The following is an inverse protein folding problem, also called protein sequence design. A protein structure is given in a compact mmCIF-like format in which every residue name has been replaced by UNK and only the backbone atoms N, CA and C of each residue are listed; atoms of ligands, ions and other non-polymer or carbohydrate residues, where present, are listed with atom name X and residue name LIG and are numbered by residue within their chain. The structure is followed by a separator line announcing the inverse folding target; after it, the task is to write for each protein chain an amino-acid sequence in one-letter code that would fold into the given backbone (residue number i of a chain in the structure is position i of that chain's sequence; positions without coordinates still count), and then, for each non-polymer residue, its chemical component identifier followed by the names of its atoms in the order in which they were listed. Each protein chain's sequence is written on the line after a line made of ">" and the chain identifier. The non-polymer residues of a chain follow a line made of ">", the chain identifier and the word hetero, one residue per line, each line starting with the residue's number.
data_IF_981579454448
#
_entry.id   IF_981579454448
#
_cell.length_a   1.000
_cell.length_b   1.000
_cell.length_c   1.000
_cell.angle_alpha   90.00
_cell.angle_beta   90.00
_cell.angle_gamma   90.00
#
_symmetry.space_group_name_H-M   'P 1'
#
loop_
_entity.id
_entity.type
_entity.pdbx_description
1 polymer ?
#
# COMPACT_ATOMS: atom_id res chain seq x y z
N UNK A 1 -12.59 25.55 -6.79
CA UNK A 1 -12.07 24.16 -6.35
C UNK A 1 -12.82 23.31 -7.49
N UNK A 2 -12.06 21.82 -8.05
CA UNK A 2 -12.65 20.85 -8.39
C UNK A 2 -14.29 20.03 -7.56
N UNK A 3 -14.72 19.48 -8.38
CA UNK A 3 -15.84 18.54 -7.48
C UNK A 3 -15.02 17.47 -6.73
N UNK A 4 -15.33 17.07 -5.62
CA UNK A 4 -14.57 15.88 -5.03
C UNK A 4 -15.69 14.88 -5.09
N UNK A 5 -15.25 13.55 -6.12
CA UNK A 5 -16.10 12.48 -5.99
C UNK A 5 -15.10 11.46 -4.90
N UNK A 6 -16.28 11.13 -4.20
CA UNK A 6 -16.45 10.31 -2.73
C UNK A 6 -17.08 8.91 -3.36
N UNK A 7 -16.04 8.05 -3.73
CA UNK A 7 -16.61 6.69 -3.93
C UNK A 7 -16.97 5.78 -2.51
N UNK A 8 -18.25 5.52 -3.00
CA UNK A 8 -19.02 4.50 -1.78
C UNK A 8 -18.48 3.13 -1.37
N UNK A 9 -16.96 2.54 -2.16
CA UNK A 9 -16.25 1.50 -2.25
C UNK A 9 -15.10 1.73 -1.87
N UNK A 10 -14.76 2.14 -0.19
CA UNK A 10 -13.14 2.31 -0.15
C UNK A 10 -12.91 1.25 1.01
N UNK A 11 -12.88 0.06 0.98
CA UNK A 11 -12.73 -0.80 1.93
C UNK A 11 -12.93 -2.33 1.22
N UNK A 12 -12.82 -3.03 2.00
CA UNK A 12 -12.99 -4.91 1.59
C UNK A 12 -14.12 -5.47 1.54
N UNK A 13 -15.12 -4.55 2.57
CA UNK A 13 -16.66 -4.89 2.03
C UNK A 13 -17.52 -4.15 0.78
N UNK A 14 -18.94 -4.30 0.75
CA UNK A 14 -19.70 -3.88 -0.05
C UNK A 14 -19.37 -2.47 -0.32
N UNK A 15 -19.93 -1.40 -1.18
CA UNK A 15 -20.20 -0.58 -1.44
C UNK A 15 -21.51 0.28 -0.28
N UNK A 16 -20.73 1.37 0.26
CA UNK A 16 -21.76 1.94 1.38
C UNK A 16 -22.78 2.66 0.91
N UNK A 17 -23.83 2.50 1.35
CA UNK A 17 -25.04 2.80 1.44
C UNK A 17 -25.20 4.70 1.90
N UNK A 18 -25.51 5.69 0.84
CA UNK A 18 -25.42 7.09 0.66
C UNK A 18 -26.81 7.06 1.33
N UNK A 19 -26.28 8.18 3.03
CA UNK A 19 -27.38 8.70 3.78
C UNK A 19 -27.58 10.01 3.31
N UNK A 20 -27.06 10.58 2.23
CA UNK A 20 -27.20 12.59 2.44
C UNK A 20 -28.54 11.93 0.71
N UNK A 21 -28.75 13.41 0.90
CA UNK A 21 -29.57 13.50 -0.71
C UNK A 21 -29.03 15.02 -1.53
N UNK A 22 -29.33 14.80 -2.83
CA UNK A 22 -29.03 15.93 -3.97
C UNK A 22 -29.60 16.56 -3.16
N UNK A 23 -28.37 18.34 -3.14
CA UNK A 23 -29.00 19.35 -2.54
C UNK A 23 -28.60 19.61 -1.21
N UNK A 24 -28.00 19.09 -0.27
CA UNK A 24 -27.91 18.84 0.74
C UNK A 24 -26.69 19.46 1.28
N UNK A 25 -26.31 20.13 2.12
CA UNK A 25 -25.44 20.71 2.35
C UNK A 25 -24.23 19.73 3.30
N UNK A 26 -23.89 19.98 3.58
CA UNK A 26 -22.39 19.30 3.96
C UNK A 26 -20.94 19.80 4.56
N UNK A 27 -20.47 19.54 5.42
CA UNK A 27 -19.44 20.10 6.41
C UNK A 27 -18.03 19.18 5.86
N UNK A 28 -16.97 19.41 6.08
CA UNK A 28 -16.22 18.16 6.92
C UNK A 28 -16.79 17.28 7.96
N UNK A 29 -16.12 16.04 7.49
CA UNK A 29 -16.39 15.18 8.64
C UNK A 29 -18.37 14.69 8.97
N UNK A 30 -18.69 15.61 7.62
CA UNK A 30 -20.11 15.50 7.74
C UNK A 30 -20.19 13.58 7.22
N UNK A 31 -21.53 13.03 8.14
CA UNK A 31 -21.61 11.70 7.84
C UNK A 31 -22.22 11.41 6.19
N UNK A 32 -21.73 11.01 5.59
CA UNK A 32 -22.76 10.92 4.02
C UNK A 32 -22.69 9.29 3.79
N UNK A 33 -22.07 8.04 4.11
CA UNK A 33 -22.62 7.09 3.85
C UNK A 33 -22.01 5.63 4.85
N UNK A 34 -23.01 4.92 4.75
CA UNK A 34 -22.37 4.11 6.35
C UNK A 34 -22.81 2.63 5.33
N UNK A 35 -21.93 1.40 5.76
CA UNK A 35 -21.50 0.45 5.51
C UNK A 35 -22.72 -0.51 5.19
N UNK A 36 -22.79 -1.70 4.50
CA UNK A 36 -24.23 -2.53 4.73
C UNK A 36 -23.40 -3.82 4.93
N UNK A 37 -23.24 -4.14 5.80
CA UNK A 37 -22.42 -5.26 6.71
C UNK A 37 -20.76 -4.87 6.88
N UNK A 38 -20.03 -5.40 6.91
CA UNK A 38 -19.12 -5.37 6.54
C UNK A 38 -18.03 -3.71 5.94
N UNK A 39 -17.57 -3.02 6.61
CA UNK A 39 -17.37 -1.81 6.09
C UNK A 39 -17.06 -1.25 7.11
N UNK A 40 -16.86 0.46 6.79
CA UNK A 40 -16.05 1.56 7.58
C UNK A 40 -17.70 2.70 6.90
N UNK A 41 -17.80 3.70 7.82
CA UNK A 41 -18.20 5.04 7.59
C UNK A 41 -17.66 6.22 6.69
N UNK A 42 -18.39 6.69 5.61
CA UNK A 42 -17.95 7.58 4.79
C UNK A 42 -18.16 8.93 5.21
N UNK A 43 -17.33 9.76 4.94
CA UNK A 43 -17.41 11.29 5.71
C UNK A 43 -17.19 12.20 4.29
N UNK A 44 -17.66 13.57 4.38
CA UNK A 44 -17.56 14.30 3.83
C UNK A 44 -16.24 15.17 3.82
N UNK A 45 -15.40 15.19 2.92
CA UNK A 45 -14.00 15.33 3.57
C UNK A 45 -14.08 17.64 3.20
N UNK A 46 -15.45 17.51 2.90
CA UNK A 46 -15.09 19.20 2.14
C UNK A 46 -16.14 20.46 3.26
N UNK A 47 -16.60 21.22 3.08
CA UNK A 47 -17.82 22.46 3.50
C UNK A 47 -18.22 22.24 1.47
N UNK A 48 -19.89 22.11 1.18
CA UNK A 48 -19.91 22.32 -0.13
C UNK A 48 -21.25 21.57 0.10
N UNK A 49 -21.96 21.38 -1.36
CA UNK A 49 -23.06 20.43 -1.20
C UNK A 49 -23.25 19.38 -2.12
N UNK A 50 -23.67 18.34 -1.75
CA UNK A 50 -24.24 17.34 -2.54
C UNK A 50 -25.00 17.45 -4.01
N UNK A 51 -23.88 17.75 -5.05
CA UNK A 51 -24.52 17.50 -6.58
C UNK A 51 -24.93 16.46 -6.93
N UNK A 52 -24.66 15.54 -7.03
CA UNK A 52 -24.93 14.07 -7.66
C UNK A 52 -24.54 12.68 -6.88
N UNK A 53 -25.33 11.66 -6.93
CA UNK A 53 -25.46 10.42 -6.02
C UNK A 53 -25.69 9.65 -7.72
N UNK A 54 -24.72 8.43 -7.39
CA UNK A 54 -24.68 7.43 -8.15
C UNK A 54 -24.83 5.99 -7.29
N UNK A 55 -24.81 5.02 -7.84
CA UNK A 55 -24.44 3.78 -7.26
C UNK A 55 -23.13 3.48 -7.10
N UNK A 56 -21.67 4.19 -7.40
CA UNK A 56 -20.50 3.88 -7.25
C UNK A 56 -20.23 5.14 -6.31
N UNK A 57 -20.97 6.53 -6.54
CA UNK A 57 -20.49 7.41 -5.32
C UNK A 57 -20.86 8.47 -5.13
N UNK A 58 -20.48 9.64 -4.42
CA UNK A 58 -21.19 10.68 -3.98
C UNK A 58 -20.55 12.28 -4.70
N UNK A 59 -21.03 12.92 -5.29
CA UNK A 59 -20.32 14.04 -5.63
C UNK A 59 -20.64 15.32 -4.67
N UNK A 60 -19.21 16.07 -4.81
CA UNK A 60 -19.89 17.12 -3.71
C UNK A 60 -18.96 18.40 -4.46
N UNK A 61 -20.04 19.43 -4.60
CA UNK A 61 -19.42 20.63 -5.11
C UNK A 61 -19.08 21.72 -3.96
N UNK A 62 -17.37 21.84 -3.66
CA UNK A 62 -16.86 22.37 -2.50
C UNK A 62 -17.34 23.81 -2.42
N UNK A 63 -17.58 24.07 -1.35
CA UNK A 63 -17.86 25.54 -1.35
C UNK A 63 -16.14 26.60 -1.57
N UNK A 64 -16.01 27.78 -1.63
CA UNK A 64 -14.97 28.56 -1.94
C UNK A 64 -14.23 28.81 -0.89
N UNK A 65 -14.66 28.65 0.67
CA UNK A 65 -14.29 29.09 1.60
C UNK A 65 -14.02 27.55 1.81
N UNK A 66 -12.89 27.14 2.27
CA UNK A 66 -13.14 26.09 3.37
C UNK A 66 -12.77 26.05 4.95
N UNK A 67 -13.10 26.36 5.98
CA UNK A 67 -12.89 26.17 7.54
C UNK A 67 -12.29 25.06 7.55
N UNK A 68 -11.04 24.78 9.22
CA UNK A 68 -10.48 23.92 9.25
C UNK A 68 -11.32 23.14 10.52
N UNK A 69 -12.40 24.02 10.72
CA UNK A 69 -13.48 22.87 11.62
C UNK A 69 -14.01 21.69 10.99
N UNK A 70 -14.34 20.60 11.56
CA UNK A 70 -15.32 19.60 11.06
C UNK A 70 -15.78 18.95 12.22
N UNK A 71 -16.97 18.36 11.69
CA UNK A 71 -18.08 17.53 12.49
C UNK A 71 -17.32 16.64 13.18
N UNK A 72 -17.91 16.78 14.56
CA UNK A 72 -16.91 15.45 15.57
C UNK A 72 -17.76 14.37 15.43
N UNK A 73 -17.29 12.99 15.48
CA UNK A 73 -17.94 12.09 15.79
C UNK A 73 -18.21 11.80 17.18
N UNK A 74 -19.15 10.84 18.04
CA UNK A 74 -20.35 10.59 18.30
C UNK A 74 -18.96 10.06 19.62
N UNK A 75 -18.76 10.69 21.17
CA UNK A 75 -17.90 10.30 22.33
C UNK A 75 -18.70 8.74 22.80
N UNK A 76 -17.18 7.81 22.79
CA UNK A 76 -17.73 6.40 23.73
C UNK A 76 -16.32 5.66 23.95
N UNK A 77 -16.36 4.67 23.80
CA UNK A 77 -14.93 4.26 23.90
C UNK A 77 -14.09 4.20 22.73
N UNK A 78 -12.94 4.00 23.40
CA UNK A 78 -12.17 4.09 22.17
C UNK A 78 -12.27 3.12 20.98
N UNK A 79 -12.53 2.33 20.96
CA UNK A 79 -13.40 1.30 20.08
C UNK A 79 -14.56 1.66 19.19
N UNK A 80 -15.21 2.12 19.98
CA UNK A 80 -16.41 2.82 19.34
C UNK A 80 -16.11 3.63 18.38
N UNK A 81 -15.57 4.77 19.11
CA UNK A 81 -14.78 6.02 18.34
C UNK A 81 -14.07 5.81 16.96
N UNK A 82 -13.32 4.88 16.72
CA UNK A 82 -12.52 4.43 15.97
C UNK A 82 -13.38 3.76 14.94
N UNK A 83 -14.19 3.08 15.24
CA UNK A 83 -15.56 2.46 14.49
C UNK A 83 -16.20 3.44 14.28
N UNK A 84 -16.75 4.84 14.84
CA UNK A 84 -17.45 5.75 14.45
C UNK A 84 -16.65 6.19 13.20
N UNK A 85 -15.51 6.35 13.41
CA UNK A 85 -14.97 7.25 12.71
C UNK A 85 -14.41 7.68 11.05
N UNK A 86 -14.82 5.68 11.48
CA UNK A 86 -14.93 4.85 9.57
C UNK A 86 -13.59 4.82 9.27
N UNK A 87 -12.69 4.63 10.52
CA UNK A 87 -10.86 4.20 10.13
C UNK A 87 -10.74 2.47 9.30
N UNK A 88 -10.21 2.88 8.13
CA UNK A 88 -9.64 1.53 7.51
C UNK A 88 -7.97 1.57 7.69
N UNK A 89 -7.78 0.20 7.36
CA UNK A 89 -6.38 -0.03 7.17
C UNK A 89 -5.52 1.17 6.29
N UNK A 90 -5.07 1.71 6.22
CA UNK A 90 -4.48 2.75 4.98
C UNK A 90 -3.34 1.89 4.00
N UNK A 91 -2.83 0.71 4.49
CA UNK A 91 -1.40 0.05 3.75
C UNK A 91 -2.04 -0.39 2.40
N UNK A 92 -3.46 -0.68 2.04
CA UNK A 92 -4.07 -0.53 0.58
C UNK A 92 -5.25 -1.29 0.92
N UNK A 93 -5.13 -2.89 1.49
CA UNK A 93 -6.77 -3.37 1.48
C UNK A 93 -8.09 -3.00 1.82
N UNK A 94 -8.02 -1.80 3.06
CA UNK A 94 -8.75 -0.92 3.59
C UNK A 94 -9.97 -2.11 4.42
N UNK A 95 -9.58 -2.60 5.28
CA UNK A 95 -9.94 -3.68 6.30
C UNK A 95 -10.35 -2.53 8.17
N UNK A 96 -11.65 -3.02 8.23
CA UNK A 96 -12.21 -1.86 8.57
C UNK A 96 -10.94 -2.25 10.28
N UNK A 97 -10.80 -0.80 10.54
CA UNK A 97 -9.66 -0.92 11.79
C UNK A 97 -10.19 -1.15 13.15
N UNK A 98 -11.01 -0.56 13.49
CA UNK A 98 -11.98 -0.92 14.29
C UNK A 98 -12.26 -2.68 14.65
N UNK A 99 -12.63 -3.48 13.28
CA UNK A 99 -13.05 -5.27 13.81
C UNK A 99 -11.39 -5.52 13.46
N UNK A 100 -10.56 -4.74 13.39
CA UNK A 100 -9.03 -5.95 12.83
C UNK A 100 -8.12 -5.65 14.29
N UNK A 101 -8.85 -4.84 15.40
CA UNK A 101 -8.34 -4.32 16.79
C UNK A 101 -8.77 -4.94 17.54
N UNK A 102 -9.89 -5.66 17.66
CA UNK A 102 -10.62 -6.21 18.49
C UNK A 102 -10.80 -7.59 18.86
N UNK A 103 -9.53 -7.76 18.90
CA UNK A 103 -8.95 -9.35 19.10
C UNK A 103 -8.47 -9.36 20.76
N UNK A 104 -8.64 -8.58 21.52
CA UNK A 104 -9.16 -9.42 22.86
C UNK A 104 -8.11 -10.55 23.59
N UNK A 105 -6.65 -9.84 23.06
CA UNK A 105 -5.30 -11.23 23.45
C UNK A 105 -5.96 -11.22 25.45
N UNK A 106 -5.32 -12.77 25.46
CA UNK A 106 -6.02 -13.00 27.02
C UNK A 106 -4.83 -13.29 27.51
N UNK A 107 -3.69 -13.53 27.42
CA UNK A 107 -2.31 -13.70 27.30
C UNK A 107 -1.07 -13.60 26.50
N UNK A 108 -0.10 -12.55 27.06
CA UNK A 108 0.54 -12.13 25.96
C UNK A 108 -0.20 -11.05 24.83
N UNK A 109 0.37 -10.67 23.64
CA UNK A 109 0.09 -10.49 22.40
C UNK A 109 1.00 -9.37 22.01
N UNK A 110 0.86 -9.02 20.63
CA UNK A 110 1.66 -7.84 20.13
C UNK A 110 0.90 -7.13 19.16
N UNK A 111 0.93 -5.78 19.06
CA UNK A 111 0.88 -4.80 18.18
C UNK A 111 2.20 -5.05 16.84
N UNK A 112 1.92 -5.66 15.72
CA UNK A 112 3.13 -5.11 15.08
C UNK A 112 2.83 -3.96 14.07
N UNK A 113 3.82 -2.95 14.02
CA UNK A 113 2.97 -1.59 13.02
C UNK A 113 4.39 -1.90 11.56
N UNK A 114 3.74 -1.87 10.73
CA UNK A 114 4.32 -2.24 9.30
C UNK A 114 3.68 -0.55 9.29
N UNK A 115 5.51 -0.39 9.03
CA UNK A 115 6.39 1.19 9.15
C UNK A 115 6.73 0.63 7.84
N UNK A 116 7.02 -0.30 7.07
CA UNK A 116 7.69 -0.79 6.33
C UNK A 116 7.67 0.14 4.82
N UNK A 117 7.32 0.38 4.62
CA UNK A 117 6.76 1.08 3.21
C UNK A 117 7.14 0.49 2.00
N UNK A 118 6.67 -1.07 1.69
CA UNK A 118 7.45 -1.78 0.67
C UNK A 118 6.88 -1.13 -0.43
N UNK A 119 6.19 -0.54 -1.22
CA UNK A 119 5.81 -0.13 -2.17
C UNK A 119 6.99 0.79 -3.09
N UNK A 120 8.20 0.59 -4.35
CA UNK A 120 9.17 1.36 -4.44
C UNK A 120 8.48 2.99 -4.68
N UNK A 121 8.98 3.87 -4.31
CA UNK A 121 9.84 4.87 -4.54
C UNK A 121 8.62 6.05 -3.58
N UNK A 122 7.88 5.40 -2.81
CA UNK A 122 6.90 6.11 -1.72
C UNK A 122 7.60 6.36 -0.47
N UNK A 123 7.05 7.94 -0.26
CA UNK A 123 7.89 8.04 1.28
C UNK A 123 7.31 8.83 1.67
N UNK A 124 5.52 8.30 1.97
CA UNK A 124 4.60 9.48 3.29
C UNK A 124 4.02 8.78 4.17
N UNK A 125 4.61 7.38 4.70
CA UNK A 125 4.20 6.41 6.13
C UNK A 125 5.70 6.92 6.15
N UNK A 126 7.18 6.88 5.82
CA UNK A 126 7.96 7.06 6.71
C UNK A 126 8.32 8.51 6.89
N UNK A 127 7.80 9.76 6.02
CA UNK A 127 8.03 10.74 6.12
C UNK A 127 6.71 11.32 7.54
N UNK A 128 5.79 10.65 7.39
CA UNK A 128 4.79 11.28 8.89
C UNK A 128 5.37 10.46 9.93
N UNK A 129 6.56 9.10 10.04
CA UNK A 129 6.81 8.91 11.38
C UNK A 129 8.19 10.18 11.61
N UNK A 130 8.56 10.80 10.58
CA UNK A 130 9.91 11.50 10.82
C UNK A 130 9.11 13.40 11.41
N UNK A 131 8.18 13.24 10.47
CA UNK A 131 7.63 14.84 10.84
C UNK A 131 6.55 14.91 12.27
N UNK A 132 5.29 13.35 12.74
CA UNK A 132 4.53 13.24 13.73
C UNK A 132 4.80 11.76 14.26
N UNK A 133 5.85 11.40 14.66
CA UNK A 133 6.12 10.69 15.36
C UNK A 133 5.35 10.09 16.54
N UNK A 134 5.03 11.54 17.51
CA UNK A 134 4.18 11.01 19.26
C UNK A 134 2.83 11.07 18.47
N UNK A 135 2.44 11.23 16.94
CA UNK A 135 0.87 11.01 16.92
C UNK A 135 0.48 9.24 16.49
N UNK A 136 1.70 9.16 15.80
CA UNK A 136 1.86 7.59 15.06
C UNK A 136 1.92 6.62 17.13
N UNK A 137 2.73 6.88 17.82
CA UNK A 137 2.89 6.09 18.81
C UNK A 137 1.73 6.34 20.00
N UNK A 138 1.30 7.61 19.97
CA UNK A 138 -0.27 7.41 20.67
C UNK A 138 -1.09 6.44 19.88
N UNK A 139 -1.08 6.91 18.43
CA UNK A 139 -2.65 5.58 17.93
C UNK A 139 -1.47 4.36 18.13
N UNK A 140 -0.33 3.88 18.82
CA UNK A 140 -0.24 2.93 18.85
C UNK A 140 -0.20 1.93 20.18
N UNK A 141 -0.22 2.87 21.29
CA UNK A 141 -0.69 2.80 22.72
C UNK A 141 -2.43 2.83 22.62
N UNK A 142 -3.12 3.36 21.86
CA UNK A 142 -4.58 3.04 22.09
C UNK A 142 -4.76 1.33 21.23
N UNK A 143 -4.06 1.16 20.46
CA UNK A 143 -4.48 -0.37 19.63
C UNK A 143 -3.89 -1.18 20.75
N UNK A 144 -3.00 -1.14 21.53
CA UNK A 144 -2.32 -1.97 22.39
C UNK A 144 -3.58 -2.23 23.86
N UNK A 145 -3.72 -0.71 24.23
CA UNK A 145 -4.98 -1.12 24.98
C UNK A 145 -6.31 -1.73 24.40
N UNK A 146 -6.82 -1.13 23.48
CA UNK A 146 -8.40 -2.00 22.99
C UNK A 146 -7.95 -3.39 22.87
N UNK A 147 -6.67 -4.25 21.88
CA UNK A 147 -6.54 -5.30 21.70
C UNK A 147 -5.88 -6.13 22.82
N UNK A 148 -5.61 -5.48 23.75
CA UNK A 148 -5.01 -6.16 25.23
C UNK A 148 -3.39 -6.65 24.88
N UNK A 149 -3.16 -6.31 23.75
CA UNK A 149 -1.55 -6.53 23.66
C UNK A 149 -0.76 -5.91 24.63
N UNK A 150 0.50 -6.74 25.26
CA UNK A 150 1.69 -6.46 26.27
C UNK A 150 2.61 -5.62 25.45
N UNK A 151 3.12 -6.18 24.15
CA UNK A 151 3.47 -5.70 23.50
C UNK A 151 3.38 -4.59 21.93
N UNK A 152 4.44 -3.87 21.81
CA UNK A 152 4.27 -3.77 20.23
C UNK A 152 5.56 -3.36 19.20
N UNK A 153 6.12 -3.63 18.51
CA UNK A 153 6.94 -3.59 17.40
C UNK A 153 6.68 -2.72 16.39
N UNK A 154 7.75 -1.60 16.49
CA UNK A 154 7.55 -0.73 14.80
C UNK A 154 8.58 -2.02 13.52
N UNK A 155 8.10 -2.74 12.64
CA UNK A 155 8.96 -2.93 11.42
C UNK A 155 8.74 -2.30 10.30
N UNK A 156 10.08 -1.31 10.78
CA UNK A 156 10.99 -0.25 9.38
C UNK A 156 12.23 -0.96 8.94
N UNK A 157 12.23 -0.38 7.65
CA UNK A 157 13.85 -0.55 6.43
C UNK A 157 14.68 0.21 7.67
N UNK A 158 15.80 -0.82 7.87
CA UNK A 158 17.02 0.05 8.09
C UNK A 158 17.51 1.14 7.45
N UNK A 159 17.20 1.10 6.10
CA UNK A 159 18.07 2.64 5.11
C UNK A 159 16.83 3.32 5.25
N UNK A 160 15.86 3.67 5.94
CA UNK A 160 15.43 5.16 6.56
C UNK A 160 15.56 5.62 7.66
N UNK A 161 16.98 5.99 8.39
CA UNK A 161 17.83 5.89 9.07
C UNK A 161 16.94 6.90 9.72
N UNK A 162 16.36 8.07 9.65
CA UNK A 162 16.16 9.18 10.39
C UNK A 162 15.02 9.09 10.98
N UNK A 163 13.74 8.25 10.02
CA UNK A 163 13.00 7.58 10.63
C UNK A 163 13.01 6.57 11.86
N UNK A 164 13.73 5.80 11.81
CA UNK A 164 14.40 4.85 12.75
C UNK A 164 15.05 5.33 13.93
N UNK A 165 16.01 6.56 13.60
CA UNK A 165 16.72 7.67 14.70
C UNK A 165 15.51 8.28 15.99
N UNK A 166 14.69 9.04 14.81
CA UNK A 166 13.49 9.28 15.64
C UNK A 166 12.44 8.09 16.40
N UNK A 167 12.31 7.27 16.13
CA UNK A 167 11.62 6.10 17.07
C UNK A 167 12.94 5.59 18.11
N UNK A 168 13.84 5.81 17.74
CA UNK A 168 14.65 5.24 19.07
C UNK A 168 14.97 6.36 19.92
N UNK A 169 14.95 7.56 20.06
CA UNK A 169 14.80 8.23 20.39
C UNK A 169 13.40 8.72 21.55
N UNK A 170 12.44 8.52 21.03
CA UNK A 170 11.10 8.60 21.73
C UNK A 170 10.50 6.97 22.46
N UNK A 171 11.27 5.83 21.59
CA UNK A 171 10.99 4.72 22.24
C UNK A 171 11.35 4.09 23.92
N UNK A 172 12.64 5.09 24.13
CA UNK A 172 13.68 4.95 25.34
C UNK A 172 12.91 5.16 26.52
N UNK A 173 11.64 5.85 26.81
CA UNK A 173 10.63 5.98 27.65
C UNK A 173 9.67 4.92 27.52
N UNK A 174 9.46 3.89 26.60
CA UNK A 174 8.36 3.04 26.30
C UNK A 174 8.79 2.05 26.52
N UNK A 175 8.96 0.80 27.31
CA UNK A 175 9.38 -0.41 27.46
C UNK A 175 8.95 -1.39 27.11
N UNK A 176 7.78 -1.19 26.28
CA UNK A 176 6.90 -2.65 25.86
C UNK A 176 6.45 -1.75 24.51
N UNK A 177 7.34 -0.69 23.97
CA UNK A 177 7.32 -0.55 22.52
C UNK A 177 8.70 -0.77 21.53
N UNK A 178 8.67 -1.61 20.92
CA UNK A 178 10.46 -1.16 20.39
C UNK A 178 10.54 -1.31 18.92
N UNK A 179 11.31 -1.20 18.08
CA UNK A 179 11.70 -1.29 16.52
C UNK A 179 12.42 -2.56 16.53
N UNK A 180 11.96 -3.09 14.98
CA UNK A 180 12.90 -4.00 14.52
C UNK A 180 13.31 -4.06 12.97
N UNK A 181 14.61 -4.02 12.58
CA UNK A 181 14.97 -3.71 11.33
C UNK A 181 14.70 -4.65 10.27
N UNK A 182 14.03 -4.29 8.97
CA UNK A 182 13.75 -5.01 7.83
C UNK A 182 14.51 -4.90 7.11
N UNK A 183 14.83 -5.96 6.30
CA UNK A 183 15.59 -5.69 4.81
C UNK A 183 14.93 -4.89 3.56
N UNK A 184 15.65 -4.14 3.13
CA UNK A 184 15.56 -3.36 1.57
C UNK A 184 14.71 -3.96 0.44
N UNK A 185 13.86 -5.37 0.84
CA UNK A 185 13.16 -6.04 -0.26
C UNK A 185 11.95 -5.96 -0.40
N UNK A 186 11.44 -5.95 -1.66
CA UNK A 186 9.93 -6.20 -1.82
C UNK A 186 9.79 -7.51 -1.38
N UNK A 187 9.05 -8.35 -0.73
CA UNK A 187 7.27 -7.32 -0.40
C UNK A 187 7.75 -7.93 1.26
N UNK A 188 8.59 -7.25 1.94
CA UNK A 188 8.76 -7.18 3.70
C UNK A 188 7.48 -6.75 4.02
N UNK A 189 6.47 -5.91 3.81
CA UNK A 189 5.49 -5.50 4.30
C UNK A 189 3.98 -6.58 4.11
N UNK A 190 4.20 -7.31 3.62
CA UNK A 190 3.19 -8.37 3.62
C UNK A 190 2.76 -8.78 4.96
N UNK A 191 2.44 -8.86 5.47
CA UNK A 191 1.53 -9.02 7.14
C UNK A 191 2.18 -10.40 7.44
N UNK A 192 2.33 -11.51 7.01
CA UNK A 192 2.84 -12.88 7.19
C UNK A 192 4.76 -12.38 7.36
N UNK A 193 5.08 -11.80 6.18
CA UNK A 193 6.73 -11.39 6.49
C UNK A 193 6.76 -10.54 7.84
N UNK A 194 6.01 -9.42 7.53
CA UNK A 194 6.28 -9.03 9.49
C UNK A 194 6.24 -9.53 10.11
N UNK A 195 5.14 -10.32 10.49
CA UNK A 195 4.89 -11.27 11.70
C UNK A 195 6.54 -12.10 11.62
N UNK A 196 6.79 -12.95 10.77
CA UNK A 196 8.09 -13.86 10.80
C UNK A 196 9.12 -12.94 11.19
N UNK A 197 9.41 -11.94 10.66
CA UNK A 197 10.91 -11.05 10.66
C UNK A 197 10.84 -10.37 12.31
N UNK A 198 9.35 -10.26 12.74
CA UNK A 198 9.03 -9.55 14.21
C UNK A 198 9.53 -10.99 15.23
N UNK A 199 8.56 -11.60 15.05
CA UNK A 199 8.17 -12.87 15.88
C UNK A 199 8.84 -14.61 16.13
N UNK A 200 9.71 -14.59 14.39
CA UNK A 200 10.04 -15.84 13.92
C UNK A 200 9.14 -16.60 13.65
N UNK A 201 7.99 -16.34 13.46
CA UNK A 201 6.47 -17.28 13.38
C UNK A 201 6.16 -17.35 11.97
N UNK A 202 6.54 -18.30 11.23
CA UNK A 202 6.26 -18.15 10.17
C UNK A 202 4.34 -19.13 10.29
N UNK A 203 3.32 -18.39 8.98
CA UNK A 203 2.49 -18.58 8.83
C UNK A 203 1.69 -19.28 7.60
N UNK A 204 1.17 -20.11 7.76
CA UNK A 204 0.40 -20.62 6.24
C UNK A 204 -0.18 -19.41 5.61
N UNK A 205 -0.61 -19.91 4.31
CA UNK A 205 -0.97 -18.22 3.32
C UNK A 205 -2.40 -18.17 4.22
N UNK A 206 -3.48 -19.25 4.57
CA UNK A 206 -4.89 -18.94 5.03
C UNK A 206 -4.96 -18.20 6.40
N UNK A 207 -3.55 -18.71 7.08
CA UNK A 207 -3.70 -17.94 8.43
C UNK A 207 -3.30 -16.46 8.55
N UNK A 208 -3.99 -15.67 9.63
CA UNK A 208 -3.85 -14.44 9.76
C UNK A 208 -3.06 -14.25 10.58
N UNK A 209 -2.56 -12.78 11.08
CA UNK A 209 -1.63 -12.81 11.74
C UNK A 209 -1.84 -13.12 13.82
N UNK A 210 -3.33 -13.31 13.70
CA UNK A 210 -3.72 -13.50 14.98
C UNK A 210 -3.79 -15.23 15.37
N UNK A 211 -3.35 -15.70 14.38
CA UNK A 211 -2.90 -16.76 14.79
C UNK A 211 -1.40 -16.98 15.12
N UNK A 212 -0.73 -15.80 15.06
CA UNK A 212 0.25 -15.90 15.95
C UNK A 212 0.56 -14.86 17.23
N UNK A 213 -0.21 -14.73 17.80
CA UNK A 213 -1.04 -14.00 19.04
C UNK A 213 -0.71 -12.54 18.62
N UNK A 214 -0.71 -12.17 17.04
CA UNK A 214 -0.63 -10.64 16.81
C UNK A 214 -1.75 -9.97 15.96
N UNK A 215 -1.26 -8.31 16.08
CA UNK A 215 -2.06 -8.22 14.93
C UNK A 215 -1.16 -6.71 14.23
N UNK A 216 -1.57 -6.54 12.61
CA UNK A 216 -0.81 -5.98 11.90
C UNK A 216 -1.39 -4.22 11.21
N UNK A 217 -0.77 -3.43 11.89
CA UNK A 217 -1.44 -2.24 11.41
C UNK A 217 -0.23 -1.39 10.98
N UNK A 218 -1.29 -0.73 9.99
CA UNK A 218 0.32 0.37 9.15
C UNK A 218 -0.06 1.65 9.99
N UNK A 219 1.23 2.18 9.77
CA UNK A 219 1.97 3.46 10.71
C UNK A 219 0.76 4.48 10.46
N UNK A 220 0.49 5.19 9.61
CA UNK A 220 -0.60 5.72 8.97
C UNK A 220 -1.95 5.70 9.69
N UNK A 221 -2.25 4.60 9.54
CA UNK A 221 -3.40 3.87 10.47
C UNK A 221 -3.88 4.07 11.90
N UNK A 222 -2.69 3.77 12.71
CA UNK A 222 -1.73 4.28 13.99
C UNK A 222 -2.22 5.83 14.61
N UNK A 223 -1.42 6.96 13.35
CA UNK A 223 -2.33 7.81 13.44
C UNK A 223 -3.09 8.79 13.47
N UNK A 224 -4.37 8.01 12.67
CA UNK A 224 -5.73 8.31 12.04
C UNK A 224 -6.62 7.51 13.29
N UNK A 225 -5.99 6.79 14.11
CA UNK A 225 -6.77 5.82 15.58
C UNK A 225 -6.43 7.21 16.81
N UNK A 226 -5.60 7.77 16.43
CA UNK A 226 -5.14 8.77 17.56
C UNK A 226 -6.20 9.69 17.28
N UNK A 227 -6.16 10.08 16.03
CA UNK A 227 -6.63 11.47 15.80
C UNK A 227 -8.55 11.04 16.05
N UNK A 228 -9.00 9.84 15.64
CA UNK A 228 -10.37 9.80 16.04
C UNK A 228 -10.62 9.70 17.55
N UNK A 229 -9.76 9.45 17.55
CA UNK A 229 -9.92 9.06 20.02
C UNK A 229 -9.96 10.28 20.13
N UNK A 230 -8.83 11.33 20.53
CA UNK A 230 -8.44 12.47 21.33
C UNK A 230 -9.11 13.34 20.77
N UNK A 231 -8.99 13.72 19.12
CA UNK A 231 -10.20 14.87 18.69
C UNK A 231 -11.33 14.50 18.11
N UNK A 232 -11.65 13.75 18.25
CA UNK A 232 -12.98 13.10 17.44
C UNK A 232 -13.17 13.69 15.89
N UNK A 233 -12.08 13.17 15.53
CA UNK A 233 -11.83 13.53 13.92
C UNK A 233 -12.34 12.02 12.97
N UNK A 234 -13.27 12.73 12.35
CA UNK A 234 -13.73 11.44 11.29
C UNK A 234 -12.34 11.05 10.22
N UNK A 235 -12.30 9.88 9.81
CA UNK A 235 -11.05 9.50 8.27
C UNK A 235 -11.95 10.18 7.35
N UNK A 236 -11.02 11.15 6.89
CA UNK A 236 -11.97 11.91 5.37
C UNK A 236 -10.80 12.43 4.67
N UNK A 237 -9.49 12.02 5.05
CA UNK A 237 -8.10 12.53 5.06
C UNK A 237 -7.02 10.95 5.24
N UNK A 238 -6.52 11.09 3.64
CA UNK A 238 -5.04 10.41 3.46
C UNK A 238 -3.84 10.81 2.69
N UNK A 239 -2.86 10.26 3.83
CA UNK A 239 -1.57 10.92 3.26
C UNK A 239 -1.17 10.09 1.51
N UNK A 240 -0.45 10.71 0.38
CA UNK A 240 0.10 9.70 -1.00
C UNK A 240 1.06 10.55 -0.64
N UNK A 241 2.35 9.52 -1.85
CA UNK A 241 2.85 9.85 -2.75
C UNK A 241 2.77 9.97 -4.14
N UNK A 242 2.45 11.04 -4.72
CA UNK A 242 2.89 11.73 -6.28
C UNK A 242 4.24 11.54 -6.64
N UNK A 243 4.48 10.71 -7.66
CA UNK A 243 6.12 10.72 -8.14
C UNK A 243 6.13 9.95 -9.72
N UNK A 244 6.97 10.19 -10.44
CA UNK A 244 7.06 9.96 -11.44
C UNK A 244 7.82 10.86 -12.78
N UNK A 245 7.22 10.68 -13.91
CA UNK A 245 7.57 11.85 -14.83
C UNK A 245 6.38 12.77 -14.96
N UNK A 246 7.09 13.80 -14.28
CA UNK A 246 6.59 15.03 -13.13
C UNK A 246 7.60 16.15 -14.05
N UNK A 247 7.36 17.52 -14.08
CA UNK A 247 8.11 18.21 -14.27
C UNK A 247 8.94 19.04 -12.86
N UNK A 248 9.97 19.14 -12.97
CA UNK A 248 10.75 19.00 -11.65
C UNK A 248 11.61 18.65 -11.25
N UNK A 249 11.69 17.36 -11.71
CA UNK A 249 12.34 16.21 -12.02
C UNK A 249 11.67 15.06 -10.81
N UNK A 250 12.23 13.60 -10.76
CA UNK A 250 11.80 12.31 -10.44
C UNK A 250 11.98 12.26 -8.96
N UNK A 251 11.77 13.31 -8.04
CA UNK A 251 12.02 13.57 -6.43
C UNK A 251 10.02 13.00 -6.06
N UNK A 252 10.15 12.73 -4.69
CA UNK A 252 8.99 12.30 -4.39
C UNK A 252 8.19 13.46 -3.87
N UNK A 253 7.20 13.99 -4.19
CA UNK A 253 6.23 14.44 -3.78
C UNK A 253 5.29 13.68 -2.74
N UNK A 254 5.26 14.32 -1.72
CA UNK A 254 4.88 13.66 -0.32
C UNK A 254 3.54 14.72 0.18
N UNK A 255 2.24 14.53 -0.36
CA UNK A 255 1.00 15.05 0.34
C UNK A 255 0.86 14.55 1.98
N UNK A 256 0.91 15.40 2.41
CA UNK A 256 0.10 14.79 4.23
C UNK A 256 -1.30 15.40 4.27
N UNK A 257 -2.47 14.41 4.54
CA UNK A 257 -3.87 15.19 4.70
C UNK A 257 -4.61 15.19 3.59
N UNK A 258 -4.70 14.80 2.59
CA UNK A 258 -5.26 14.87 1.19
C UNK A 258 -7.03 14.85 1.42
N UNK A 259 -7.65 15.65 1.34
CA UNK A 259 -8.87 15.55 1.08
C UNK A 259 -9.04 13.86 0.58
N UNK A 260 -9.69 13.08 0.93
CA UNK A 260 -10.84 12.30 0.16
C UNK A 260 -11.24 12.71 -1.03
N UNK A 261 -11.12 12.02 -1.89
CA UNK A 261 -12.05 12.20 -3.31
C UNK A 261 -11.56 13.51 -4.25
N UNK A 262 -10.15 13.78 -3.93
CA UNK A 262 -9.48 14.65 -4.35
C UNK A 262 -8.90 14.13 -6.09
N UNK A 263 -8.90 14.53 -7.41
CA UNK A 263 -8.57 13.71 -8.39
C UNK A 263 -6.90 13.79 -7.91
N UNK A 264 -6.78 12.50 -9.36
CA UNK A 264 -5.50 12.31 -9.50
C UNK A 264 -4.96 13.58 -10.68
N UNK A 265 -5.87 13.97 -11.09
CA UNK A 265 -5.29 15.39 -11.97
C UNK A 265 -4.52 15.91 -11.14
N UNK A 266 -5.82 16.67 -10.12
CA UNK A 266 -5.31 17.61 -9.16
C UNK A 266 -3.89 17.53 -8.69
N UNK A 267 -3.27 16.56 -7.76
CA UNK A 267 -2.11 15.92 -7.19
C UNK A 267 -1.44 15.76 -8.35
N UNK A 268 -1.21 15.86 -9.38
CA UNK A 268 -0.11 15.55 -10.48
C UNK A 268 0.20 16.80 -10.98
N UNK A 269 -0.68 18.07 -10.71
CA UNK A 269 -0.43 19.40 -10.89
C UNK A 269 -0.24 19.73 -9.78
N UNK A 270 -0.41 19.70 -8.70
CA UNK A 270 0.59 20.17 -7.47
C UNK A 270 1.60 19.59 -7.37
N UNK A 271 1.90 18.29 -8.20
CA UNK A 271 3.30 17.96 -8.37
C UNK A 271 4.20 18.40 -9.45
N UNK A 272 3.36 19.42 -10.15
CA UNK A 272 4.19 19.79 -11.37
C UNK A 272 3.49 19.64 -12.30
N UNK A 273 3.03 18.66 -12.64
CA UNK A 273 2.38 18.31 -13.95
C UNK A 273 3.31 17.23 -14.82
N UNK A 274 2.21 16.67 -15.84
CA UNK A 274 3.50 15.54 -16.23
C UNK A 274 4.35 16.30 -17.16
N UNK A 275 5.36 15.58 -17.13
CA UNK A 275 6.79 15.82 -18.10
C UNK A 275 6.83 14.96 -19.73
N UNK A 276 6.28 15.75 -20.47
CA UNK A 276 6.18 15.08 -21.70
C UNK A 276 4.92 13.89 -22.03
N UNK A 277 5.89 13.16 -22.67
CA UNK A 277 4.61 11.59 -23.05
C UNK A 277 5.38 10.58 -22.02
N UNK A 278 3.91 9.95 -21.56
CA UNK A 278 3.94 8.99 -20.31
C UNK A 278 3.26 8.02 -20.73
N UNK A 279 3.36 6.72 -20.29
CA UNK A 279 3.37 5.24 -20.48
C UNK A 279 1.58 5.15 -20.22
N UNK A 280 1.96 5.41 -18.37
CA UNK A 280 0.59 4.96 -17.79
C UNK A 280 0.53 5.89 -16.50
N UNK A 281 -0.50 6.12 -15.96
CA UNK A 281 -0.93 6.38 -14.51
C UNK A 281 -0.67 5.34 -13.76
N UNK A 282 -0.13 4.95 -12.43
CA UNK A 282 -0.94 3.83 -11.91
C UNK A 282 -1.08 4.34 -10.13
N UNK A 283 -2.36 4.39 -9.86
CA UNK A 283 -3.09 4.67 -8.91
C UNK A 283 -2.42 3.17 -7.70
N UNK A 284 -1.82 3.45 -6.61
CA UNK A 284 -1.18 2.44 -5.74
C UNK A 284 0.18 2.83 -5.67
N UNK A 285 0.81 1.66 -5.52
CA UNK A 285 2.33 1.15 -5.38
C UNK A 285 2.38 0.23 -6.76
N UNK A 286 4.13 0.40 -7.46
CA UNK A 286 3.96 -0.19 -8.36
C UNK A 286 3.86 -1.30 -8.51
N UNK A 287 3.86 -2.42 -8.09
CA UNK A 287 3.77 -3.79 -7.75
C UNK A 287 2.20 -4.08 -7.59
N UNK A 288 1.40 -3.41 -6.67
CA UNK A 288 -0.12 -3.80 -5.95
C UNK A 288 -0.94 -3.13 -6.57
N UNK A 289 -0.31 -1.71 -7.35
CA UNK A 289 -1.36 -0.07 -8.33
C UNK A 289 -1.87 -0.68 -9.36
N UNK A 290 -3.28 -0.24 -9.92
CA UNK A 290 -3.25 -0.14 -11.27
C UNK A 290 -3.40 0.73 -11.86
N UNK A 291 -3.65 0.73 -12.94
CA UNK A 291 -3.61 2.04 -14.36
C UNK A 291 -4.68 2.80 -13.89
N UNK A 292 -5.26 4.10 -14.34
CA UNK A 292 -6.23 4.67 -13.59
C UNK A 292 -6.06 6.17 -14.43
N UNK A 293 -7.02 6.54 -14.65
CA UNK A 293 -7.50 7.61 -15.89
C UNK A 293 -7.05 9.48 -14.75
N UNK A 294 -6.74 10.65 -15.17
CA UNK A 294 -6.53 11.20 -14.46
C UNK A 294 -8.01 11.77 -13.59
N UNK A 295 -8.99 11.61 -13.97
CA UNK A 295 -10.35 12.27 -13.43
C UNK A 295 -10.93 11.06 -12.15
N UNK A 296 -10.11 9.98 -11.82
CA UNK A 296 -10.22 9.56 -11.16
C UNK A 296 -10.31 9.90 -9.73
N UNK A 297 -10.68 9.73 -8.55
CA UNK A 297 -10.37 10.32 -7.13
C UNK A 297 -9.76 9.47 -6.23
N UNK A 298 -8.81 9.88 -5.19
CA UNK A 298 -8.20 9.37 -4.53
C UNK A 298 -9.51 8.58 -3.34
N UNK A 299 -8.58 7.35 -2.68
CA UNK A 299 -9.73 7.15 -1.77
C UNK A 299 -8.74 6.74 -0.19
N UNK A 300 -9.55 6.23 1.02
CA UNK A 300 -8.40 6.21 2.27
C UNK A 300 -7.77 4.93 2.13
N UNK A 301 -7.87 4.56 1.08
CA UNK A 301 -6.42 3.31 0.41
C UNK A 301 -5.55 4.22 -0.68
N UNK A 302 -5.53 5.02 -0.82
CA UNK A 302 -4.76 5.43 -2.44
C UNK A 302 -3.54 5.98 -1.58
N UNK A 303 -2.20 4.98 -1.51
CA UNK A 303 -0.97 5.73 -0.72
C UNK A 303 -0.38 6.21 -1.93
N UNK A 304 -0.30 5.71 -3.70
CA UNK A 304 0.55 6.84 -4.34
C UNK A 304 -0.15 7.43 -5.77
N UNK A 305 0.58 8.24 -6.46
CA UNK A 305 -0.05 8.51 -7.77
C UNK A 305 0.96 8.02 -8.80
N UNK A 306 1.58 7.25 -9.33
CA UNK A 306 2.67 7.13 -10.32
C UNK A 306 2.79 7.37 -11.59
N UNK A 307 3.51 8.32 -12.14
CA UNK A 307 3.29 8.49 -13.72
C UNK A 307 4.46 7.75 -14.20
N UNK A 308 4.27 7.03 -15.58
CA UNK A 308 5.32 6.18 -15.66
C UNK A 308 5.58 6.43 -16.98
N UNK A 309 6.86 6.35 -17.40
CA UNK A 309 7.94 6.20 -19.12
C UNK A 309 6.89 5.30 -19.80
N UNK A 310 6.89 6.50 -21.12
CA UNK A 310 6.02 5.51 -21.99
C UNK A 310 6.55 4.03 -22.24
N UNK A 311 5.44 3.05 -22.77
CA UNK A 311 5.86 1.95 -23.16
C UNK A 311 7.06 1.78 -24.62
N UNK A 312 7.73 0.74 -24.31
CA UNK A 312 8.43 0.59 -25.51
C UNK A 312 7.44 -0.59 -26.49
N UNK A 313 7.71 -0.59 -28.04
CA UNK A 313 6.91 -0.81 -28.62
C UNK A 313 7.87 -2.67 -28.83
N UNK A 314 7.07 -3.91 -28.74
CA UNK A 314 7.95 -4.84 -28.99
C UNK A 314 7.14 -5.54 -30.48
N UNK A 315 6.93 -4.77 -31.27
CA UNK A 315 6.30 -5.32 -32.54
C UNK A 315 5.65 -6.71 -32.22
N UNK A 316 4.57 -6.49 -31.57
CA UNK A 316 3.65 -8.25 -32.06
C UNK A 316 5.03 -9.55 -31.02
N UNK A 317 5.90 -9.38 -30.67
CA UNK A 317 7.11 -10.23 -29.76
C UNK A 317 6.02 -11.11 -29.19
N UNK A 318 6.44 -12.79 -29.18
CA UNK A 318 6.32 -13.87 -28.18
C UNK A 318 6.66 -13.18 -26.72
N UNK A 319 5.45 -13.21 -25.86
CA UNK A 319 5.59 -13.30 -24.69
C UNK A 319 5.09 -14.06 -23.53
N UNK A 320 5.82 -14.48 -23.00
CA UNK A 320 5.51 -15.90 -22.03
C UNK A 320 5.08 -14.65 -20.51
N UNK A 321 4.08 -14.86 -19.64
CA UNK A 321 3.42 -14.13 -18.52
C UNK A 321 3.75 -15.33 -17.54
N UNK A 322 4.54 -14.47 -16.37
CA UNK A 322 5.05 -15.23 -14.95
C UNK A 322 4.03 -13.94 -13.63
N UNK A 323 3.12 -14.64 -13.64
CA UNK A 323 2.40 -14.03 -12.47
C UNK A 323 2.63 -14.31 -10.98
N UNK A 324 2.76 -13.74 -10.25
CA UNK A 324 3.22 -13.74 -8.39
C UNK A 324 2.09 -13.58 -7.87
N UNK A 325 2.17 -14.15 -6.85
CA UNK A 325 0.97 -13.47 -5.69
C UNK A 325 1.35 -12.45 -5.25
N UNK A 326 2.70 -11.90 -5.03
CA UNK A 326 3.13 -10.98 -4.23
C UNK A 326 3.48 -9.40 -4.94
N UNK A 327 2.83 -9.51 -6.82
CA UNK A 327 2.44 -8.25 -7.73
C UNK A 327 1.49 -8.49 -8.62
N UNK A 328 1.15 -7.94 -9.37
CA UNK A 328 0.10 -7.87 -10.37
C UNK A 328 -0.49 -9.49 -10.50
N UNK A 329 -1.90 -9.34 -10.47
CA UNK A 329 -2.68 -10.26 -11.54
C UNK A 329 -2.64 -10.75 -12.32
N UNK A 330 -2.90 -11.88 -13.07
CA UNK A 330 -2.69 -12.06 -14.06
C UNK A 330 -3.60 -11.41 -15.47
N UNK A 331 -4.77 -10.25 -15.13
CA UNK A 331 -5.20 -9.09 -15.86
C UNK A 331 -4.38 -8.29 -15.51
N UNK A 332 -3.77 -7.56 -14.77
CA UNK A 332 -2.53 -6.90 -14.95
C UNK A 332 -1.65 -6.83 -15.61
N UNK A 333 -1.12 -8.19 -15.44
CA UNK A 333 -0.18 -8.68 -16.67
C UNK A 333 -0.67 -8.65 -17.75
N UNK A 334 -1.23 -8.99 -18.06
CA UNK A 334 -1.80 -9.32 -19.32
C UNK A 334 -2.19 -7.96 -20.01
N UNK A 335 -2.54 -6.90 -19.30
CA UNK A 335 -2.89 -5.59 -20.10
C UNK A 335 -1.89 -5.08 -20.00
N UNK A 336 -0.35 -5.14 -19.20
CA UNK A 336 1.07 -4.56 -19.64
C UNK A 336 1.72 -5.54 -20.65
N UNK A 337 1.21 -6.85 -21.06
CA UNK A 337 1.65 -7.24 -22.53
C UNK A 337 1.10 -6.27 -23.76
N UNK A 338 -0.37 -6.05 -23.14
CA UNK A 338 -1.07 -5.60 -24.21
C UNK A 338 0.00 -4.22 -24.88
N UNK A 339 -0.18 -3.21 -23.74
CA UNK A 339 0.52 -1.86 -23.36
C UNK A 339 1.82 -2.02 -23.94
N UNK A 340 3.10 -3.34 -23.81
CA UNK A 340 3.87 -2.77 -24.73
C UNK A 340 3.96 -3.41 -26.04
N UNK A 341 2.91 -4.39 -27.10
CA UNK A 341 2.57 -4.44 -28.26
C UNK A 341 3.14 -5.69 -27.89
N UNK A 342 2.96 -6.53 -27.27
CA UNK A 342 3.31 -7.94 -27.53
C UNK A 342 2.41 -9.03 -27.15
N UNK A 343 2.78 -10.08 -28.06
CA UNK A 343 1.73 -11.29 -28.25
C UNK A 343 2.09 -12.65 -27.05
N UNK A 344 0.77 -12.09 -25.94
CA UNK A 344 0.65 -13.65 -25.16
C UNK A 344 0.56 -15.45 -25.85
N UNK A 345 2.04 -15.98 -25.22
CA UNK A 345 2.16 -17.06 -25.98
C UNK A 345 1.66 -18.02 -24.90
N UNK A 346 2.26 -18.21 -23.46
CA UNK A 346 2.59 -19.02 -22.27
C UNK A 346 2.29 -17.87 -21.22
N UNK A 347 1.36 -18.64 -20.37
CA UNK A 347 1.77 -17.98 -18.56
C UNK A 347 1.70 -19.08 -18.18
N UNK A 348 2.75 -18.84 -17.04
CA UNK A 348 2.99 -19.60 -15.49
C UNK A 348 2.62 -18.69 -14.37
N UNK A 349 2.27 -19.71 -13.09
CA UNK A 349 2.46 -19.14 -11.91
C UNK A 349 3.40 -19.38 -11.22
N UNK A 350 4.32 -18.32 -10.50
CA UNK A 350 4.99 -18.51 -9.60
C UNK A 350 5.27 -20.16 -8.53
N UNK A 351 6.11 -21.27 -8.39
CA UNK A 351 5.67 -22.23 -7.82
C UNK A 351 5.41 -21.72 -6.23
N UNK A 352 5.49 -20.62 -5.25
CA UNK A 352 4.56 -20.62 -4.16
C UNK A 352 3.96 -20.05 -4.64
N UNK A 353 3.19 -19.31 -5.60
CA UNK A 353 1.55 -18.98 -5.46
C UNK A 353 0.57 -19.72 -5.50
N UNK A 354 0.17 -19.94 -4.64
CA UNK A 354 -1.17 -20.74 -3.53
C UNK A 354 -2.72 -19.83 -3.94
N UNK A 355 -3.12 -20.68 -4.78
CA UNK A 355 -4.31 -20.39 -4.93
C UNK A 355 -5.62 -20.60 -3.51
N UNK A 356 -6.38 -19.67 -3.56
CA UNK A 356 -6.80 -19.48 -2.35
C UNK A 356 -8.45 -20.09 -2.96
N UNK A 357 -9.86 -19.97 -1.30
CA UNK A 357 -10.70 -19.92 -1.78
C UNK A 357 -11.68 -19.72 -2.89
N UNK A 358 -10.85 -18.14 -2.95
CA UNK A 358 -11.60 -16.93 -3.00
C UNK A 358 -11.26 -16.66 -4.48
N UNK A 359 -10.04 -17.64 -5.44
CA UNK A 359 -9.59 -17.69 -6.45
C UNK A 359 -8.14 -16.45 -6.53
N UNK A 360 -8.46 -15.67 -5.23
CA UNK A 360 -6.58 -14.87 -5.18
C UNK A 360 -5.89 -15.71 -4.83
N UNK A 361 -4.48 -14.93 -4.80
CA UNK A 361 -3.30 -16.49 -4.88
C UNK A 361 -2.83 -15.55 -3.61
N UNK A 362 -1.80 -16.39 -2.62
CA UNK A 362 -1.42 -15.74 -1.58
C UNK A 362 0.27 -16.55 -1.76
N UNK A 363 0.67 -16.09 -1.53
CA UNK A 363 3.18 -16.73 -1.55
C UNK A 363 3.12 -17.81 -0.69
N UNK A 364 3.31 -19.05 -0.65
CA UNK A 364 3.76 -19.69 0.63
C UNK A 364 4.85 -18.72 1.84
N UNK A 365 5.62 -18.05 0.90
CA UNK A 365 6.65 -17.56 1.36
C UNK A 365 7.31 -16.34 1.25
N UNK A 366 6.63 -15.05 1.57
CA UNK A 366 6.78 -13.80 0.71
C UNK A 366 8.18 -13.04 1.15
N UNK A 367 9.01 -12.82 0.29
CA UNK A 367 10.28 -12.23 0.38
C UNK A 367 11.42 -13.64 0.35
N UNK A 368 10.92 -14.93 -0.01
CA UNK A 368 11.94 -16.08 -0.24
C UNK A 368 11.53 -16.54 -0.92
N UNK A 369 11.98 -16.78 -2.00
CA UNK A 369 11.34 -17.28 -3.61
C UNK A 369 12.41 -18.91 -3.95
N UNK A 370 11.58 -19.69 -3.99
CA UNK A 370 12.29 -20.73 -4.48
C UNK A 370 12.26 -20.34 -5.89
N UNK A 371 13.85 -21.24 -6.55
CA UNK A 371 14.11 -21.15 -8.02
C UNK A 371 13.20 -21.40 -9.44
N UNK A 372 12.79 -20.11 -9.95
CA UNK A 372 12.10 -20.03 -10.82
C UNK A 372 12.38 -20.84 -12.37
N UNK A 373 13.86 -21.74 -12.14
CA UNK A 373 14.30 -22.58 -13.91
C UNK A 373 13.30 -22.79 -13.96
N UNK A 374 12.20 -23.78 -13.38
CA UNK A 374 11.40 -24.55 -14.48
C UNK A 374 10.74 -23.77 -15.17
N UNK A 375 9.63 -22.47 -14.73
CA UNK A 375 8.94 -21.92 -15.90
C UNK A 375 9.71 -21.33 -16.85
N UNK A 376 10.77 -21.05 -16.44
CA UNK A 376 11.97 -20.43 -17.66
C UNK A 376 12.25 -21.29 -18.51
N UNK A 377 12.21 -22.67 -18.28
CA UNK A 377 12.07 -23.59 -19.14
C UNK A 377 11.09 -23.48 -19.78
N UNK A 378 9.90 -23.76 -19.20
CA UNK A 378 8.45 -24.14 -20.32
C UNK A 378 8.72 -22.55 -21.16
N UNK A 379 8.89 -21.35 -20.93
CA UNK A 379 8.77 -20.17 -21.55
C UNK A 379 9.48 -20.77 -22.94
N UNK A 380 10.44 -20.87 -22.59
CA UNK A 380 11.46 -21.48 -23.80
C UNK A 380 10.70 -22.49 -24.52
N UNK A 381 10.72 -23.38 -23.85
CA UNK A 381 9.33 -24.55 -24.95
C UNK A 381 8.78 -23.69 -25.73
N UNK A 382 7.92 -22.97 -24.75
CA UNK A 382 6.88 -22.42 -26.03
C UNK A 382 7.08 -21.06 -27.21
N UNK A 383 8.68 -21.03 -26.96
CA UNK A 383 9.02 -20.39 -27.82
C UNK A 383 8.97 -18.79 -27.76
N UNK A 384 8.98 -18.29 -26.37
CA UNK A 384 9.06 -17.01 -25.67
C UNK A 384 10.07 -16.03 -26.80
N UNK A 385 9.85 -15.51 -26.98
CA UNK A 385 11.09 -14.18 -27.16
C UNK A 385 11.28 -13.13 -25.75
N UNK A 386 10.18 -12.88 -25.20
CA UNK A 386 10.19 -12.24 -23.92
C UNK A 386 9.37 -12.54 -22.73
N UNK A 387 9.98 -12.39 -21.41
CA UNK A 387 8.90 -12.83 -20.27
C UNK A 387 8.25 -11.70 -19.59
N UNK A 388 7.51 -11.53 -19.16
CA UNK A 388 7.20 -10.18 -18.36
C UNK A 388 6.69 -11.02 -17.03
N UNK A 389 7.51 -10.61 -15.74
CA UNK A 389 7.57 -11.03 -14.33
C UNK A 389 7.03 -9.82 -13.41
N UNK A 390 5.93 -10.33 -12.57
CA UNK A 390 5.11 -9.93 -11.85
C UNK A 390 6.02 -10.18 -10.24
N UNK A 391 7.11 -10.89 -9.79
CA UNK A 391 7.45 -11.63 -8.70
C UNK A 391 8.44 -10.39 -8.13
N UNK A 392 8.41 -10.65 -6.94
CA UNK A 392 8.97 -9.68 -5.93
C UNK A 392 10.47 -9.75 -6.31
N UNK A 393 11.08 -9.41 -4.98
CA UNK A 393 12.44 -8.72 -5.12
C UNK A 393 13.70 -9.95 -5.34
N UNK A 394 13.22 -10.95 -4.56
CA UNK A 394 14.03 -12.39 -4.45
C UNK A 394 13.51 -13.03 -6.04
N UNK A 395 12.63 -13.38 -6.27
CA UNK A 395 12.22 -14.13 -6.72
C UNK A 395 12.43 -13.52 -8.34
N UNK A 396 12.95 -12.52 -8.81
CA UNK A 396 13.38 -11.50 -9.69
C UNK A 396 14.85 -11.93 -9.84
N UNK A 397 15.24 -12.38 -8.87
CA UNK A 397 16.41 -12.47 -9.28
C UNK A 397 16.78 -13.77 -9.51
N UNK A 398 15.96 -15.44 -9.05
CA UNK A 398 15.96 -16.61 -9.65
C UNK A 398 15.50 -16.43 -11.07
N UNK A 399 14.80 -15.66 -11.50
CA UNK A 399 13.97 -16.06 -13.08
C UNK A 399 15.62 -15.50 -13.76
N UNK A 400 16.38 -14.02 -13.20
CA UNK A 400 17.53 -13.54 -14.30
C UNK A 400 18.92 -14.36 -14.21
N UNK A 401 18.75 -15.17 -12.89
CA UNK A 401 19.85 -16.17 -12.84
C UNK A 401 20.04 -17.40 -14.20
N UNK A 402 18.75 -17.60 -14.94
CA UNK A 402 18.70 -18.77 -15.56
C UNK A 402 17.99 -18.31 -16.79
N UNK A 403 16.92 -17.22 -16.99
CA UNK A 403 16.12 -16.72 -18.09
C UNK A 403 17.27 -16.41 -19.73
N UNK A 404 17.65 -15.41 -19.04
CA UNK A 404 18.82 -14.75 -19.93
C UNK A 404 19.77 -15.87 -20.66
N UNK A 405 20.65 -17.13 -19.63
CA UNK A 405 20.95 -17.76 -20.19
C UNK A 405 20.11 -18.55 -21.31
N UNK A 406 19.18 -18.74 -21.37
CA UNK A 406 18.09 -19.52 -21.95
C UNK A 406 17.84 -18.72 -23.23
N UNK A 407 18.34 -17.19 -23.20
CA UNK A 407 17.58 -16.51 -24.59
C UNK A 407 16.53 -15.85 -24.20
N UNK A 408 16.09 -16.05 -23.24
CA UNK A 408 14.82 -15.23 -22.82
C UNK A 408 15.37 -13.50 -22.28
N UNK A 409 14.35 -12.90 -22.86
CA UNK A 409 14.31 -11.34 -22.67
C UNK A 409 13.49 -10.70 -21.46
N UNK A 410 14.41 -10.02 -20.33
CA UNK A 410 13.11 -10.00 -19.28
C UNK A 410 12.33 -8.46 -19.27
N UNK A 411 11.45 -8.43 -19.31
CA UNK A 411 10.44 -7.31 -18.24
C UNK A 411 10.09 -7.76 -17.21
N UNK A 412 9.97 -6.64 -16.22
CA UNK A 412 9.63 -6.36 -15.55
C UNK A 412 8.78 -5.76 -15.28
N UNK A 413 7.14 -5.93 -14.48
CA UNK A 413 5.78 -5.36 -14.23
C UNK A 413 5.91 -3.89 -14.23
N UNK A 414 7.02 -3.55 -13.30
CA UNK A 414 7.31 -2.65 -12.57
C UNK A 414 8.44 -1.04 -13.51
N UNK A 415 8.81 -2.00 -14.35
CA UNK A 415 10.37 -1.11 -15.05
C UNK A 415 9.72 0.02 -15.71
N UNK A 416 8.29 0.80 -16.35
CA UNK A 416 8.21 1.59 -16.85
C UNK A 416 7.79 2.72 -15.81
N UNK A 417 7.56 2.06 -14.70
CA UNK A 417 7.49 3.06 -13.08
C UNK A 417 9.01 2.98 -12.54
N UNK A 418 10.00 2.24 -12.30
CA UNK A 418 11.08 2.40 -12.02
C UNK A 418 12.07 3.00 -12.58
N UNK A 419 11.85 3.23 -13.70
CA UNK A 419 12.63 4.25 -14.74
C UNK A 419 11.99 5.72 -14.69
N UNK A 420 11.03 5.89 -14.09
CA UNK A 420 10.50 7.29 -14.07
C UNK A 420 10.69 7.74 -12.48
N UNK A 421 10.66 6.86 -11.93
CA UNK A 421 11.07 7.54 -10.17
C UNK A 421 12.95 7.20 -9.91
N UNK A 422 13.98 6.81 -10.80
CA UNK A 422 15.25 7.17 -11.43
C UNK A 422 15.37 5.68 -10.06
N UNK A 423 14.17 4.77 -9.77
CA UNK A 423 14.90 3.45 -9.48
C UNK A 423 15.40 2.69 -9.61
N UNK A 424 16.85 1.42 -9.21
CA UNK A 424 17.04 0.04 -9.85
C UNK A 424 15.93 -0.41 -10.47
N UNK A 425 16.50 -1.05 -11.62
CA UNK A 425 15.08 -2.06 -11.79
C UNK A 425 15.29 -3.69 -10.99
N UNK A 426 14.30 -4.08 -10.61
CA UNK A 426 14.00 -5.46 -9.83
C UNK A 426 14.67 -6.61 -11.58
N UNK A 427 15.65 -6.63 -10.93
CA UNK A 427 16.51 -7.40 -11.87
C UNK A 427 17.18 -8.23 -11.31
N UNK A 428 18.30 -7.76 -10.19
CA UNK A 428 19.15 -8.81 -9.27
C UNK A 428 19.23 -7.62 -8.07
N UNK A 429 18.71 -8.63 -6.79
CA UNK A 429 18.87 -7.87 -5.37
C UNK A 429 20.54 -7.88 -5.49
N UNK A 430 20.94 -6.80 -5.02
CA UNK A 430 22.06 -6.70 -3.91
C UNK A 430 21.95 -6.40 -2.88
N UNK A 431 21.17 -6.85 -2.41
CA UNK A 431 20.95 -6.11 -0.77
C UNK A 431 20.65 -7.71 0.07
N UNK A 432 21.12 -7.72 1.57
CA UNK A 432 21.42 -8.84 2.18
C UNK A 432 20.01 -9.19 2.62
N UNK A 433 19.75 -10.21 2.90
CA UNK A 433 18.25 -10.62 3.29
C UNK A 433 17.93 -10.72 4.80
N UNK A 434 19.42 -11.00 5.55
CA UNK A 434 19.34 -10.69 7.16
C UNK A 434 20.08 -9.42 7.19
N UNK A 435 19.48 -8.54 8.36
CA UNK A 435 19.75 -7.24 8.73
C UNK A 435 20.17 -7.49 10.09
N UNK A 436 21.38 -6.85 10.41
CA UNK A 436 21.90 -6.40 11.69
C UNK A 436 20.97 -5.08 12.59
N UNK A 437 20.45 -5.44 13.76
CA UNK A 437 19.91 -4.52 14.73
C UNK A 437 20.31 -3.42 14.55
N UNK A 438 21.65 -3.39 14.82
CA UNK A 438 22.53 -2.07 15.03
C UNK A 438 22.12 -1.64 13.44
N UNK A 439 21.77 0.03 13.70
CA UNK A 439 21.81 0.66 12.58
C UNK A 439 22.83 1.24 12.05
N UNK A 440 24.39 0.61 12.96
CA UNK A 440 25.39 1.53 12.90
C UNK A 440 26.53 0.08 11.72
N UNK A 441 26.07 -1.02 11.80
CA UNK A 441 26.33 -1.79 11.19
C UNK A 441 26.02 -1.99 9.94
N UNK A 442 26.73 -2.15 9.08
CA UNK A 442 27.03 -2.72 7.51
C UNK A 442 26.60 -3.67 7.24
N UNK A 443 25.52 -4.55 6.72
CA UNK A 443 25.07 -5.91 6.54
C UNK A 443 25.87 -6.49 5.37
N UNK A 444 26.19 -7.55 5.29
CA UNK A 444 26.92 -7.92 4.74
C UNK A 444 26.21 -8.74 3.30
N UNK A 445 26.16 -7.98 2.12
CA UNK A 445 25.81 -8.36 0.93
C UNK A 445 26.41 -9.55 0.47
N UNK A 446 26.89 -10.74 0.84
CA UNK A 446 27.44 -11.90 0.56
C UNK A 446 26.46 -12.21 -0.44
N UNK A 447 27.21 -12.15 -1.94
CA UNK A 447 26.44 -12.53 -3.43
C UNK A 447 25.37 -13.52 -3.17
N UNK A 448 24.16 -13.14 -2.95
CA UNK A 448 23.12 -14.38 -3.08
C UNK A 448 23.13 -14.40 -4.56
#
# INVERSE_FOLDING_TARGET
>A
MENLQILLSQHVGKPCAPIVKVGDKVKKGTLIAEPTGLGANIFSSAYGVVEEITDEMIVIKPDEEQKDEYVQIPEGTPLEMIKAAGVVGMGGAGFPTAVKIDTHFENGGYVLINASECEPGLKHNVQQIEDEPEKVIRGVKLVMEISGADKAIFAIKKKNRKAVETLDALLKDEPNISRHLLPDIYPMGEERAVVRECLGIELEPSQLPSAANSVVINSETCARVAEAVDERKPSFLKNLTVRGKLNGGSEAHVFIDVPVGTSVRSLIERAGGIDGEYGEIVMGGAFTGKSTDLDAPITKTTGAILVSMPFMDLHGASMGILVCACGGNYERMQELCKKYNAKEVSHCYCKQAQEQKNGSRKCERPGNCPGQVANNLQFKKDKCEYIIIGNCSDCSNTVMASGPKMGLKVLHQTDHVMRAVDHPLYRTLRVSKQVDQDLDVVDNVESN
#
